data_IF_200658294784
#
_entry.id   IF_200658294784
#
_cell.length_a   1.000
_cell.length_b   1.000
_cell.length_c   1.000
_cell.angle_alpha   90.00
_cell.angle_beta   90.00
_cell.angle_gamma   90.00
#
_symmetry.space_group_name_H-M   'P 1'
#
loop_
_entity.id
_entity.type
_entity.pdbx_description
1 polymer ?
#
# COMPACT_ATOMS: atom_id res chain seq x y z
N UNK A 1 8.25 30.82 2.62
CA UNK A 1 7.12 29.35 2.35
C UNK A 1 7.61 28.98 0.98
N UNK A 2 8.54 27.46 1.60
CA UNK A 2 8.29 26.75 0.46
C UNK A 2 7.49 25.68 0.41
N UNK A 3 7.09 26.24 -1.22
CA UNK A 3 6.39 25.05 -2.03
C UNK A 3 6.77 23.61 -2.13
N UNK A 4 6.16 22.84 -1.62
CA UNK A 4 6.50 20.95 -1.52
C UNK A 4 6.16 20.99 -2.68
N UNK A 5 7.03 20.50 -3.47
CA UNK A 5 6.65 19.79 -4.56
C UNK A 5 6.29 19.16 -4.44
N UNK A 6 4.88 19.01 -5.41
CA UNK A 6 3.86 17.85 -5.15
C UNK A 6 3.73 16.97 -6.67
N UNK A 7 3.57 15.50 -6.62
CA UNK A 7 3.25 15.04 -7.51
C UNK A 7 1.78 14.96 -7.18
N UNK A 8 1.29 13.89 -8.63
CA UNK A 8 -0.09 13.21 -8.78
C UNK A 8 0.04 12.16 -7.59
N UNK A 9 -1.66 12.10 -7.53
CA UNK A 9 -2.03 10.88 -6.46
C UNK A 9 -1.56 9.99 -7.24
N UNK A 10 -1.62 8.69 -7.27
CA UNK A 10 -1.28 7.52 -8.07
C UNK A 10 -2.49 6.35 -7.99
N UNK A 11 -2.77 6.44 -6.84
CA UNK A 11 -4.09 5.27 -5.91
C UNK A 11 -4.91 6.49 -5.22
N UNK A 12 -6.19 6.08 -5.85
CA UNK A 12 -7.18 6.76 -5.02
C UNK A 12 -9.11 5.88 -5.04
N UNK A 13 -9.85 5.95 -4.06
CA UNK A 13 -10.89 5.60 -3.90
C UNK A 13 -11.65 6.19 -4.48
N UNK A 14 -12.05 5.60 -5.61
CA UNK A 14 -13.27 6.47 -6.35
C UNK A 14 -14.88 5.82 -6.14
N UNK A 15 -15.05 7.09 -5.81
CA UNK A 15 -17.06 6.91 -5.30
C UNK A 15 -16.88 6.87 -3.63
N UNK A 16 -16.26 7.23 -2.98
CA UNK A 16 -16.35 7.79 -1.38
C UNK A 16 -17.42 8.31 -1.42
N UNK A 17 -18.77 7.37 -0.56
CA UNK A 17 -20.05 8.09 0.43
C UNK A 17 -19.95 8.56 1.48
N UNK A 18 -18.66 8.54 1.79
CA UNK A 18 -18.10 9.34 3.14
C UNK A 18 -17.31 10.35 3.03
N UNK A 19 -17.56 11.02 1.30
CA UNK A 19 -16.51 12.51 1.15
C UNK A 19 -15.25 12.56 1.39
N UNK A 20 -14.58 11.65 1.78
CA UNK A 20 -12.96 12.03 2.49
C UNK A 20 -12.18 11.89 0.98
N UNK A 21 -11.86 13.15 0.88
CA UNK A 21 -11.00 13.92 -0.15
C UNK A 21 -10.31 13.27 -1.17
N UNK A 22 -11.37 13.54 -2.53
CA UNK A 22 -10.31 13.34 -3.67
C UNK A 22 -9.01 13.76 -3.87
N UNK A 23 -8.41 13.36 -3.16
CA UNK A 23 -6.77 13.96 -3.13
C UNK A 23 -6.02 13.44 -4.07
N UNK A 24 -5.36 14.53 -4.97
CA UNK A 24 -5.13 14.97 -6.50
C UNK A 24 -3.82 15.21 -6.65
N UNK A 25 -3.26 15.76 -4.97
CA UNK A 25 -1.91 15.77 -5.06
C UNK A 25 -1.06 15.22 -4.36
N UNK A 26 0.31 15.13 -4.12
CA UNK A 26 0.82 14.51 -2.70
C UNK A 26 2.19 15.11 -2.47
N UNK A 27 2.23 15.88 -1.73
CA UNK A 27 4.21 15.93 -1.72
C UNK A 27 4.45 14.93 -1.62
N UNK A 28 6.04 15.28 -2.32
CA UNK A 28 7.23 14.30 -2.30
C UNK A 28 7.39 13.83 -1.28
N UNK A 29 7.92 12.55 -1.07
CA UNK A 29 8.76 12.17 0.28
C UNK A 29 7.33 11.52 1.09
N UNK A 30 5.94 12.29 0.86
CA UNK A 30 5.03 11.29 1.44
C UNK A 30 4.07 10.51 0.59
N UNK A 31 3.31 9.45 1.43
CA UNK A 31 2.53 8.89 0.51
C UNK A 31 0.75 8.89 1.43
N UNK A 32 0.02 8.63 0.48
CA UNK A 32 -0.93 8.31 0.84
C UNK A 32 -1.85 7.25 1.57
N UNK A 33 -2.74 7.19 2.57
CA UNK A 33 -3.30 5.63 3.07
C UNK A 33 -3.17 4.75 1.83
N UNK A 34 -4.08 5.15 0.61
CA UNK A 34 -4.19 4.06 -0.06
C UNK A 34 -2.97 3.52 -0.81
N UNK A 35 -1.82 4.66 -1.24
CA UNK A 35 -0.77 4.05 -1.72
C UNK A 35 -0.15 3.63 -0.68
N UNK A 36 0.05 3.52 0.57
CA UNK A 36 1.43 2.87 0.80
C UNK A 36 0.53 1.74 1.42
N UNK A 37 -0.67 1.17 1.31
CA UNK A 37 -1.82 -0.36 1.03
C UNK A 37 -1.10 -0.50 -0.28
N UNK A 38 -1.66 0.40 -1.34
CA UNK A 38 -0.86 -0.67 -2.57
C UNK A 38 0.35 -0.90 -2.91
N UNK A 39 1.44 -0.21 -2.21
CA UNK A 39 2.65 -0.33 -2.66
C UNK A 39 3.56 -1.52 -1.48
N UNK A 40 2.80 -1.79 -0.05
CA UNK A 40 2.89 -3.11 0.52
C UNK A 40 2.13 -4.61 -0.26
N UNK A 41 0.92 -3.94 -0.38
CA UNK A 41 0.86 -5.06 -1.17
C UNK A 41 1.21 -5.78 -2.46
N UNK A 42 1.46 -4.94 -3.28
CA UNK A 42 2.12 -4.84 -4.24
C UNK A 42 3.71 -5.55 -4.03
N UNK A 43 4.45 -5.08 -3.35
CA UNK A 43 6.14 -5.61 -2.66
C UNK A 43 5.39 -7.06 -2.01
N UNK A 44 4.45 -7.58 -1.09
CA UNK A 44 4.05 -8.83 -0.36
C UNK A 44 3.86 -9.62 -1.88
N UNK A 45 3.06 -9.39 -3.10
CA UNK A 45 2.88 -10.45 -3.61
C UNK A 45 4.30 -10.52 -5.12
N UNK A 46 4.94 -9.61 -5.21
CA UNK A 46 5.89 -9.73 -6.19
C UNK A 46 7.17 -9.20 -5.53
N UNK A 47 7.70 -9.28 -4.97
CA UNK A 47 8.77 -8.32 -4.09
C UNK A 47 10.08 -8.02 -5.62
N UNK A 48 10.22 -9.16 -6.66
CA UNK A 48 11.48 -9.21 -7.54
C UNK A 48 11.02 -8.10 -8.78
N UNK A 49 9.79 -7.76 -8.45
CA UNK A 49 8.94 -6.80 -9.76
C UNK A 49 8.81 -5.70 -8.92
N UNK A 50 8.64 -5.42 -7.82
CA UNK A 50 8.61 -4.08 -6.99
C UNK A 50 9.70 -3.82 -6.25
N UNK A 51 10.42 -3.84 -6.46
CA UNK A 51 12.07 -3.26 -5.72
C UNK A 51 12.21 -2.10 -4.71
N UNK A 52 12.76 -2.09 -3.74
CA UNK A 52 12.80 -0.76 -2.70
C UNK A 52 13.40 0.19 -3.69
N UNK A 53 13.84 0.52 -4.35
CA UNK A 53 14.23 1.75 -5.83
C UNK A 53 13.70 1.73 -6.75
N UNK A 54 12.57 0.91 -7.25
CA UNK A 54 11.43 1.31 -8.37
C UNK A 54 10.39 2.03 -7.46
N UNK A 55 9.88 1.64 -6.09
CA UNK A 55 8.83 1.72 -5.33
C UNK A 55 9.67 3.39 -4.99
N UNK A 56 10.54 3.80 -4.60
CA UNK A 56 11.09 5.01 -4.27
C UNK A 56 11.24 5.66 -5.52
N UNK A 57 11.62 5.39 -6.58
CA UNK A 57 11.52 6.38 -7.93
C UNK A 57 9.62 6.68 -8.33
N UNK A 58 9.01 5.47 -8.57
CA UNK A 58 7.55 5.77 -8.58
C UNK A 58 6.80 6.73 -7.94
N UNK A 59 6.82 7.01 -6.82
CA UNK A 59 6.39 7.46 -5.32
C UNK A 59 7.84 8.95 -5.11
N UNK A 60 8.32 8.91 -5.85
CA UNK A 60 8.99 10.37 -5.26
C UNK A 60 9.67 10.21 -3.94
N UNK A 61 9.94 9.16 -3.60
CA UNK A 61 10.62 8.32 -2.31
C UNK A 61 11.82 8.61 -1.64
N UNK A 62 12.65 8.75 -0.89
CA UNK A 62 13.74 8.22 -0.36
C UNK A 62 13.98 7.02 -0.53
N UNK A 63 14.96 6.36 -0.67
CA UNK A 63 15.62 5.20 -0.96
C UNK A 63 15.36 4.37 0.64
N UNK A 64 16.57 5.40 1.53
CA UNK A 64 16.30 4.81 2.86
C UNK A 64 15.04 4.71 3.72
N UNK A 65 14.10 6.06 3.65
CA UNK A 65 12.57 6.11 4.21
C UNK A 65 12.02 4.57 3.07
N UNK A 66 11.99 4.23 2.12
CA UNK A 66 11.50 3.47 1.64
C UNK A 66 11.50 1.93 2.31
N UNK A 67 12.76 1.68 2.33
CA UNK A 67 13.42 0.45 2.78
C UNK A 67 13.22 0.28 4.64
N UNK A 68 13.08 1.18 5.22
CA UNK A 68 12.01 1.31 5.97
C UNK A 68 10.48 1.03 5.92
N UNK A 69 10.02 1.68 5.32
CA UNK A 69 8.92 1.48 5.19
C UNK A 69 8.67 -0.48 4.99
N UNK A 70 8.64 -0.52 3.90
CA UNK A 70 8.93 -2.12 3.76
C UNK A 70 9.03 -3.17 5.10
N UNK A 71 10.09 -2.93 5.53
CA UNK A 71 11.14 -3.60 6.61
C UNK A 71 9.99 -3.65 7.96
N UNK A 72 9.39 -2.13 8.64
CA UNK A 72 8.65 -1.90 9.55
C UNK A 72 7.35 -1.98 9.46
N UNK A 73 6.90 -2.05 8.44
CA UNK A 73 5.19 -2.19 8.48
C UNK A 73 4.97 -3.14 7.51
N UNK A 74 4.27 -3.68 8.27
CA UNK A 74 3.90 -5.52 7.92
C UNK A 74 2.48 -5.25 8.19
N UNK A 75 1.93 -5.30 7.10
CA UNK A 75 0.27 -5.15 7.09
C UNK A 75 -0.26 -6.71 7.82
N UNK A 76 -1.53 -6.25 8.44
CA UNK A 76 -2.16 -7.84 8.88
C UNK A 76 -1.86 -9.22 7.94
N UNK A 77 -1.27 -10.48 8.56
CA UNK A 77 -1.33 -11.50 7.38
C UNK A 77 -3.13 -12.06 7.88
N UNK A 78 -3.70 -11.81 7.01
CA UNK A 78 -5.07 -12.46 6.90
C UNK A 78 -4.70 -13.91 6.41
N UNK A 79 -5.11 -14.87 7.39
CA UNK A 79 -5.44 -16.24 7.16
C UNK A 79 -6.91 -16.25 6.97
N UNK A 80 -6.99 -17.58 6.03
CA UNK A 80 -8.35 -17.73 6.24
C UNK A 80 -8.14 -18.99 6.47
N UNK A 81 -8.34 -19.46 7.82
CA UNK A 81 -9.05 -20.48 8.41
C UNK A 81 -9.96 -21.28 7.91
N UNK A 82 -9.75 -22.42 6.66
CA UNK A 82 -11.04 -23.24 6.09
C UNK A 82 -11.69 -23.50 7.46
N UNK A 83 -12.86 -24.01 7.31
CA UNK A 83 -13.95 -24.42 8.80
C UNK A 83 -13.47 -25.89 8.30
N UNK A 84 -12.92 -26.23 9.69
CA UNK A 84 -12.83 -27.94 10.05
C UNK A 84 -14.25 -28.47 9.40
N UNK A 85 -14.40 -28.76 8.26
CA UNK A 85 -15.41 -30.37 7.35
C UNK A 85 -15.14 -31.41 8.86
N UNK A 86 -15.66 -31.41 9.88
CA UNK A 86 -15.39 -32.75 10.07
C UNK A 86 -16.47 -33.23 9.34
N UNK A 87 -15.74 -34.69 9.13
CA UNK A 87 -16.51 -35.60 8.44
C UNK A 87 -17.48 -36.36 9.38
N UNK A 88 -18.45 -35.61 8.69
CA UNK A 88 -19.92 -36.29 8.72
C UNK A 88 -20.65 -36.92 8.20
N UNK A 89 -20.24 -38.44 8.45
CA UNK A 89 -20.34 -40.01 7.92
C UNK A 89 -21.66 -39.54 8.33
N UNK A 90 -22.74 -39.62 7.33
CA UNK A 90 -24.11 -39.51 6.64
C UNK A 90 -24.30 -41.06 7.60
N UNK A 91 -25.40 -41.31 8.85
CA UNK A 91 -25.36 -42.82 9.48
C UNK A 91 -26.83 -42.97 8.22
#
# INVERSE_FOLDING_TARGET
KNEEECRPCKSRVVGNPYGILDIKDIPKGKLSIVEALTVLNNYKHSPKSWTPNKIAQEYSLDLKDTKALLEFFILFDVKIIPPKTEDKKQI
#
